data_IF_256675125773
#
_entry.id   IF_256675125773
#
_cell.length_a   1.000
_cell.length_b   1.000
_cell.length_c   1.000
_cell.angle_alpha   90.00
_cell.angle_beta   90.00
_cell.angle_gamma   90.00
#
_symmetry.space_group_name_H-M   'P 1'
#
loop_
_entity.id
_entity.type
_entity.pdbx_description
1 polymer ?
#
# COMPACT_ATOMS: atom_id res chain seq x y z
N UNK A 1 -3.33 -4.66 -4.70
CA UNK A 1 -2.88 -3.64 -4.53
C UNK A 1 -1.77 -3.05 -5.50
N UNK A 2 -0.84 -3.87 -6.17
CA UNK A 2 0.05 -4.00 -7.39
C UNK A 2 -1.03 -3.60 -8.20
N UNK A 3 -2.20 -4.05 -9.07
CA UNK A 3 -3.21 -3.75 -10.34
C UNK A 3 -3.57 -2.49 -10.16
N UNK A 4 -3.78 -1.87 -8.63
CA UNK A 4 -4.39 -0.58 -8.32
C UNK A 4 -3.23 0.07 -9.23
N UNK A 5 -2.23 0.22 -8.58
CA UNK A 5 -1.22 0.80 -8.34
C UNK A 5 -0.73 0.85 -9.94
N UNK A 6 -0.67 -0.34 -10.67
CA UNK A 6 -0.57 -0.24 -12.11
C UNK A 6 -1.06 0.64 -13.30
N UNK A 7 -2.68 0.59 -12.83
CA UNK A 7 -4.07 1.44 -13.34
C UNK A 7 -4.13 2.94 -13.11
N UNK A 8 -3.44 3.27 -11.61
CA UNK A 8 -3.28 4.33 -11.24
C UNK A 8 -2.02 4.95 -11.91
N UNK A 9 -0.74 4.25 -12.08
CA UNK A 9 0.30 4.78 -13.46
C UNK A 9 -0.43 4.46 -14.41
N UNK A 10 -0.74 4.33 -14.88
CA UNK A 10 -1.41 4.63 -16.39
C UNK A 10 -1.76 5.03 -16.23
N UNK A 11 -2.98 5.90 -15.48
CA UNK A 11 -4.14 7.37 -15.57
C UNK A 11 -3.11 8.21 -15.48
N UNK A 12 -1.99 8.60 -14.47
CA UNK A 12 -1.17 9.29 -14.70
C UNK A 12 -0.35 9.78 -16.01
N UNK A 13 0.51 8.80 -16.36
CA UNK A 13 0.87 8.85 -17.38
C UNK A 13 0.18 9.13 -18.68
N UNK A 14 -0.75 8.14 -18.65
CA UNK A 14 -1.85 8.90 -19.87
C UNK A 14 -2.22 10.18 -19.75
N UNK A 15 -2.56 11.08 -18.59
CA UNK A 15 -3.05 12.50 -18.91
C UNK A 15 -1.79 13.47 -19.39
N UNK A 16 -0.42 12.66 -18.59
CA UNK A 16 1.06 13.62 -18.83
C UNK A 16 1.00 13.26 -20.50
N UNK A 17 0.41 12.30 -20.98
CA UNK A 17 1.00 11.86 -22.66
C UNK A 17 -0.57 12.77 -23.52
N UNK A 18 -1.14 13.18 -23.03
CA UNK A 18 -2.52 13.95 -23.11
C UNK A 18 -2.98 13.18 -24.06
N UNK A 19 -3.35 11.45 -23.50
CA UNK A 19 -4.06 10.50 -24.80
C UNK A 19 -5.35 10.58 -24.60
N UNK A 20 -5.90 11.04 -25.86
CA UNK A 20 -7.39 10.69 -25.59
C UNK A 20 -8.16 9.44 -24.93
N UNK A 21 -9.32 9.18 -24.49
CA UNK A 21 -10.36 8.43 -24.24
C UNK A 21 -9.75 7.10 -24.80
N UNK A 22 -9.81 6.97 -26.25
CA UNK A 22 -9.19 5.55 -26.80
C UNK A 22 -8.16 5.32 -26.37
N UNK A 23 -7.13 6.02 -26.59
CA UNK A 23 -6.11 5.40 -25.89
C UNK A 23 -5.76 4.84 -24.63
N UNK A 24 -6.31 5.77 -23.72
CA UNK A 24 -6.11 5.88 -22.14
C UNK A 24 -7.30 4.05 -22.09
N UNK A 25 -8.40 4.31 -22.59
CA UNK A 25 -8.84 2.77 -22.73
C UNK A 25 -7.31 1.53 -22.87
N UNK A 26 -7.15 1.95 -24.02
CA UNK A 26 -5.89 1.21 -24.36
C UNK A 26 -5.20 0.65 -23.49
N UNK A 27 -4.61 1.94 -23.08
CA UNK A 27 -3.74 1.69 -21.77
C UNK A 27 -3.95 0.58 -21.08
N UNK A 28 -5.23 0.85 -19.94
CA UNK A 28 -5.95 0.35 -19.33
C UNK A 28 -5.87 -1.39 -19.42
N UNK A 29 -6.22 -1.50 -21.02
CA UNK A 29 -6.44 -3.01 -21.10
C UNK A 29 -4.91 -3.28 -21.01
N UNK A 30 -3.79 -2.68 -21.65
CA UNK A 30 -2.64 -3.38 -21.77
C UNK A 30 -1.82 -3.41 -19.93
N UNK A 31 -2.49 -2.73 -19.27
CA UNK A 31 -2.43 -2.93 -17.89
C UNK A 31 -2.78 -4.29 -17.10
N UNK A 32 -3.96 -4.81 -18.14
CA UNK A 32 -4.19 -6.39 -17.41
C UNK A 32 -3.43 -7.57 -17.53
N UNK A 33 -2.58 -7.05 -19.24
CA UNK A 33 -1.54 -8.49 -19.44
C UNK A 33 -0.35 -8.59 -18.47
N UNK A 34 -0.07 -7.24 -18.11
CA UNK A 34 1.31 -7.12 -17.03
C UNK A 34 1.00 -7.44 -15.36
N UNK A 35 -0.23 -7.82 -15.43
CA UNK A 35 -0.72 -7.94 -14.12
C UNK A 35 -0.21 -9.55 -13.47
N UNK A 36 0.73 -9.31 -12.69
CA UNK A 36 1.66 -10.46 -11.74
C UNK A 36 1.00 -10.66 -10.62
N UNK A 37 0.62 -12.20 -10.38
CA UNK A 37 -0.67 -12.41 -9.56
C UNK A 37 0.12 -12.73 -8.04
N UNK A 38 1.32 -12.33 -8.38
CA UNK A 38 2.57 -12.66 -6.30
C UNK A 38 2.04 -11.41 -5.53
N UNK A 39 1.37 -12.44 -4.08
CA UNK A 39 0.16 -11.32 -3.30
C UNK A 39 1.49 -11.17 -2.43
N UNK A 40 2.24 -11.31 -2.00
CA UNK A 40 3.49 -11.94 -1.00
C UNK A 40 4.51 -11.58 -1.37
N UNK A 41 5.25 -10.80 -0.55
CA UNK A 41 7.09 -10.82 -0.91
C UNK A 41 7.56 -10.00 0.05
N UNK A 42 9.22 -10.52 0.44
CA UNK A 42 9.50 -9.46 1.32
C UNK A 42 10.11 -7.63 0.54
N UNK A 43 10.15 -7.97 -0.99
CA UNK A 43 10.21 -6.83 -1.58
C UNK A 43 9.05 -5.89 -1.94
N UNK A 44 8.22 -5.38 -0.73
CA UNK A 44 6.75 -4.78 -1.46
C UNK A 44 7.16 -3.81 -2.20
N UNK A 45 8.08 -2.47 -2.13
CA UNK A 45 9.14 -1.40 -2.60
C UNK A 45 9.37 -1.87 -4.06
N UNK A 46 10.02 -3.42 -4.18
CA UNK A 46 10.15 -3.41 -6.02
C UNK A 46 8.51 -3.94 -6.27
N UNK A 47 8.02 -4.33 -6.05
CA UNK A 47 6.24 -4.86 -6.08
C UNK A 47 5.47 -3.62 -7.04
N UNK A 48 5.51 -2.50 -5.91
CA UNK A 48 5.20 -1.23 -6.05
C UNK A 48 5.94 -0.55 -7.39
N UNK A 49 7.09 -0.90 -7.86
CA UNK A 49 7.83 -0.19 -9.09
C UNK A 49 7.42 -0.76 -9.62
N UNK A 50 7.26 -2.28 -9.70
CA UNK A 50 7.35 -3.22 -11.40
C UNK A 50 5.84 -2.51 -11.70
N UNK A 51 4.80 -2.26 -10.43
CA UNK A 51 3.43 -1.85 -10.71
C UNK A 51 3.53 -0.34 -11.53
N UNK A 52 4.28 0.28 -10.70
CA UNK A 52 4.29 1.71 -11.57
C UNK A 52 4.82 1.61 -12.62
N UNK A 53 5.44 1.03 -13.13
CA UNK A 53 6.52 0.70 -14.61
C UNK A 53 5.55 0.39 -15.58
N UNK A 54 4.61 -0.92 -15.47
CA UNK A 54 3.38 -1.87 -16.49
C UNK A 54 2.71 -0.61 -16.54
N UNK A 55 2.11 0.39 -15.78
CA UNK A 55 1.17 1.36 -16.08
C UNK A 55 1.69 2.18 -16.91
N UNK A 56 3.04 2.89 -16.71
CA UNK A 56 3.72 3.65 -16.96
C UNK A 56 3.69 3.37 -18.39
N UNK A 57 4.20 2.10 -18.94
CA UNK A 57 4.77 1.09 -20.14
C UNK A 57 3.76 1.41 -21.12
N UNK A 58 2.22 1.08 -20.56
CA UNK A 58 1.17 0.59 -20.98
C UNK A 58 0.40 1.93 -21.32
N UNK A 59 0.57 3.28 -20.98
CA UNK A 59 0.70 4.41 -21.46
C UNK A 59 1.00 4.75 -22.63
N UNK A 60 2.73 4.25 -22.72
CA UNK A 60 3.75 4.85 -23.30
C UNK A 60 3.49 3.95 -24.91
N UNK A 61 2.89 2.55 -24.83
CA UNK A 61 2.46 1.66 -25.90
C UNK A 61 1.48 2.20 -26.28
N UNK A 62 0.14 2.58 -25.42
CA UNK A 62 -0.96 3.32 -26.30
C UNK A 62 -0.80 4.51 -26.83
N UNK A 63 0.24 5.43 -26.31
CA UNK A 63 0.30 6.54 -26.95
C UNK A 63 0.85 6.20 -28.62
N UNK A 64 1.28 5.34 -28.78
CA UNK A 64 1.97 5.00 -29.86
C UNK A 64 1.34 3.75 -31.06
N UNK A 65 0.02 3.87 -30.68
CA UNK A 65 -1.11 3.15 -31.14
C UNK A 65 -1.34 1.82 -30.80
N UNK A 66 -0.82 1.29 -29.65
CA UNK A 66 -0.80 -0.16 -29.57
C UNK A 66 -2.12 -0.23 -28.63
N UNK A 67 -3.26 -1.31 -29.29
CA UNK A 67 -4.23 -1.37 -28.50
C UNK A 67 -4.57 -2.37 -27.28
N UNK A 68 -5.13 -2.18 -26.04
CA UNK A 68 -5.39 -3.31 -25.12
C UNK A 68 -6.71 -3.64 -25.64
N UNK A 69 -7.20 -4.68 -24.39
CA UNK A 69 -8.32 -5.14 -24.69
C UNK A 69 -9.51 -4.13 -24.47
N UNK A 70 -10.28 -3.93 -25.38
CA UNK A 70 -11.58 -2.75 -25.74
C UNK A 70 -12.24 -2.84 -24.29
N UNK A 71 -12.76 -4.01 -23.56
CA UNK A 71 -13.64 -4.43 -22.59
C UNK A 71 -13.10 -4.86 -21.41
N UNK A 72 -12.24 -4.03 -20.75
CA UNK A 72 -11.40 -3.98 -19.10
C UNK A 72 -12.63 -4.44 -18.35
N UNK A 73 -13.50 -4.07 -18.06
CA UNK A 73 -14.59 -4.51 -16.96
C UNK A 73 -15.33 -6.16 -17.36
N UNK A 74 -15.31 -6.39 -18.49
CA UNK A 74 -15.51 -7.77 -19.05
C UNK A 74 -14.82 -8.90 -18.60
N UNK A 75 -13.17 -8.23 -18.91
CA UNK A 75 -12.17 -9.01 -18.55
C UNK A 75 -11.93 -9.56 -17.33
N UNK A 76 -11.87 -7.77 -16.24
CA UNK A 76 -11.73 -8.28 -14.90
C UNK A 76 -13.37 -8.85 -14.23
N UNK A 77 -14.49 -9.25 -14.89
CA UNK A 77 -15.56 -9.77 -14.38
C UNK A 77 -15.13 -10.99 -14.36
N UNK A 78 -14.48 -11.18 -15.93
CA UNK A 78 -13.93 -13.33 -16.20
C UNK A 78 -12.92 -13.70 -14.77
N UNK A 79 -12.12 -12.16 -14.64
CA UNK A 79 -10.91 -13.24 -14.25
C UNK A 79 -11.11 -13.29 -12.45
N UNK A 80 -12.28 -12.27 -12.07
CA UNK A 80 -12.79 -12.45 -10.94
C UNK A 80 -13.40 -13.78 -10.89
N UNK A 81 -14.09 -14.00 -11.46
CA UNK A 81 -15.50 -15.01 -11.63
C UNK A 81 -14.66 -16.12 -11.94
N UNK A 82 -13.66 -16.56 -12.76
CA UNK A 82 -12.70 -17.53 -12.13
C UNK A 82 -11.95 -17.93 -10.94
N UNK A 83 -11.45 -16.80 -10.39
CA UNK A 83 -11.15 -16.67 -8.83
C UNK A 83 -12.39 -17.71 -8.08
N UNK A 84 -13.42 -17.44 -8.76
CA UNK A 84 -14.42 -18.20 -7.65
C UNK A 84 -15.70 -16.84 -7.17
N UNK A 85 -15.38 -15.78 -7.60
CA UNK A 85 -15.83 -14.34 -6.51
C UNK A 85 -16.90 -13.74 -7.93
N UNK A 86 -17.82 -12.98 -7.52
CA UNK A 86 -19.06 -12.45 -7.90
C UNK A 86 -17.80 -10.98 -7.76
N UNK A 87 -17.88 -10.48 -9.00
CA UNK A 87 -17.53 -8.96 -9.11
C UNK A 87 -18.73 -8.20 -9.28
N UNK A 88 -19.08 -7.34 -8.28
CA UNK A 88 -19.92 -5.91 -8.65
C UNK A 88 -18.98 -4.92 -8.78
N UNK A 89 -19.26 -3.49 -9.85
CA UNK A 89 -18.70 -2.79 -9.93
C UNK A 89 -19.22 -1.44 -9.25
N UNK A 90 -20.48 -1.65 -8.63
CA UNK A 90 -21.52 -0.62 -7.92
C UNK A 90 -20.72 -0.03 -6.98
N UNK A 91 -19.78 -0.51 -5.63
CA UNK A 91 -19.46 -0.14 -5.29
C UNK A 91 -18.31 0.99 -4.91
N UNK A 92 -17.73 0.48 -6.19
CA UNK A 92 -16.63 1.77 -7.08
C UNK A 92 -16.75 2.77 -7.17
N UNK A 93 -18.16 3.56 -7.48
CA UNK A 93 -18.30 4.11 -7.67
C UNK A 93 -19.41 5.14 -6.65
N UNK A 94 -19.89 4.35 -5.20
CA UNK A 94 -20.16 4.87 -4.13
C UNK A 94 -19.12 5.72 -3.45
N UNK A 95 -18.09 5.51 -3.17
CA UNK A 95 -17.35 6.46 -2.17
C UNK A 95 -16.11 5.67 -2.35
N UNK A 96 -15.03 6.68 -2.68
CA UNK A 96 -13.54 6.57 -2.43
C UNK A 96 -13.55 6.97 -1.47
N UNK A 97 -13.40 6.34 -0.46
CA UNK A 97 -13.01 6.45 1.06
C UNK A 97 -11.47 7.09 0.94
N UNK A 98 -11.41 8.12 1.15
CA UNK A 98 -10.07 9.29 1.57
C UNK A 98 -9.62 8.49 2.43
N UNK A 99 -7.60 7.96 2.50
CA UNK A 99 -7.65 7.92 3.56
C UNK A 99 -6.07 8.69 3.62
N UNK A 100 -6.05 9.11 4.49
CA UNK A 100 -4.74 10.26 4.95
C UNK A 100 -3.64 9.23 5.89
N UNK A 101 -2.31 9.29 5.58
CA UNK A 101 -1.46 8.68 6.56
C UNK A 101 -0.91 10.30 7.38
N UNK A 102 -1.30 9.82 8.30
CA UNK A 102 -0.29 10.11 9.89
C UNK A 102 1.02 9.78 9.94
N UNK A 103 1.39 9.20 9.71
CA UNK A 103 2.53 8.33 9.61
C UNK A 103 3.27 7.79 8.97
N UNK A 104 4.81 7.60 8.84
CA UNK A 104 5.29 7.15 7.91
C UNK A 104 5.48 5.21 8.08
N UNK A 105 5.09 4.65 8.96
CA UNK A 105 4.92 3.45 9.14
C UNK A 105 3.96 2.89 8.48
N UNK A 106 3.39 1.44 8.47
CA UNK A 106 2.51 0.52 8.04
C UNK A 106 1.42 1.33 8.34
N UNK A 107 0.07 1.62 7.45
CA UNK A 107 -0.92 2.41 8.28
C UNK A 107 -1.83 1.08 9.28
N UNK A 108 -1.34 -0.28 9.30
CA UNK A 108 -2.06 -0.74 9.73
C UNK A 108 -1.51 -0.87 11.68
N UNK A 109 -0.28 0.25 11.73
CA UNK A 109 0.27 0.33 12.62
C UNK A 109 -0.13 1.90 13.23
N UNK A 110 -0.67 2.65 12.64
CA UNK A 110 -1.03 4.54 12.65
C UNK A 110 -1.78 4.20 13.32
N UNK A 111 -2.89 3.12 14.59
CA UNK A 111 -3.45 3.46 15.79
C UNK A 111 -2.95 3.16 16.80
N UNK A 112 -1.41 2.34 16.74
CA UNK A 112 -1.08 2.91 17.69
C UNK A 112 -0.01 3.53 18.06
N UNK A 113 0.77 3.94 17.00
CA UNK A 113 1.02 5.60 17.37
C UNK A 113 0.63 6.40 17.84
N UNK A 114 -0.79 6.49 16.97
CA UNK A 114 -1.97 7.80 17.71
C UNK A 114 -1.92 7.57 19.14
N UNK A 115 -2.04 6.16 19.80
CA UNK A 115 -2.52 5.75 21.37
C UNK A 115 -1.24 6.43 21.59
N UNK A 116 -0.10 6.26 21.36
CA UNK A 116 1.20 6.50 21.80
C UNK A 116 1.31 7.85 22.26
N UNK A 117 1.08 8.30 20.97
CA UNK A 117 1.48 10.06 21.28
C UNK A 117 0.35 10.51 22.24
N UNK A 118 -0.91 9.92 22.09
CA UNK A 118 -2.14 10.25 23.16
C UNK A 118 -1.58 10.14 24.67
N UNK A 119 -1.29 9.32 24.74
CA UNK A 119 -0.75 8.57 26.07
C UNK A 119 0.60 9.65 26.15
N UNK A 120 1.68 10.25 26.06
CA UNK A 120 2.32 10.83 26.22
C UNK A 120 2.11 12.03 25.92
N UNK A 121 0.81 12.71 25.21
CA UNK A 121 0.04 13.71 26.23
C UNK A 121 -0.51 14.16 27.21
N UNK A 122 -0.77 13.09 27.62
CA UNK A 122 -1.61 13.07 28.57
C UNK A 122 -0.11 12.15 29.71
N UNK A 123 0.65 12.50 29.90
CA UNK A 123 1.82 12.56 30.44
C UNK A 123 2.46 11.09 31.26
N UNK A 124 2.30 9.95 30.41
CA UNK A 124 2.76 9.12 30.61
C UNK A 124 4.45 9.26 30.31
N UNK A 125 5.43 8.87 31.36
CA UNK A 125 6.50 8.71 31.27
C UNK A 125 6.99 7.28 30.32
N UNK A 126 8.00 7.35 29.61
CA UNK A 126 8.24 5.95 29.05
C UNK A 126 9.06 5.15 30.10
N UNK A 127 9.78 5.44 30.97
CA UNK A 127 10.28 4.79 31.70
C UNK A 127 9.63 4.20 33.10
N UNK A 128 8.50 4.64 33.09
CA UNK A 128 7.92 3.79 33.59
C UNK A 128 6.62 2.57 33.17
N UNK A 129 7.23 2.45 32.31
CA UNK A 129 6.39 1.35 31.66
C UNK A 129 7.23 -0.05 31.64
N UNK A 130 6.68 -0.82 32.43
CA UNK A 130 7.34 -2.70 32.41
C UNK A 130 6.59 -3.09 31.69
N UNK A 131 5.07 -2.64 30.99
CA UNK A 131 4.31 -3.60 30.10
C UNK A 131 3.75 -3.21 29.25
N UNK A 132 3.76 -3.35 27.56
CA UNK A 132 2.68 -2.67 27.16
C UNK A 132 1.70 -3.64 26.06
N UNK A 133 0.47 -3.92 26.41
CA UNK A 133 -0.13 -5.20 25.69
C UNK A 133 -1.26 -3.99 24.81
N UNK A 134 -0.85 -4.49 23.30
CA UNK A 134 -1.45 -4.06 21.85
C UNK A 134 -3.02 -5.12 21.86
N UNK A 135 -3.74 -4.13 21.63
CA UNK A 135 -5.07 -5.03 21.20
C UNK A 135 -5.64 -4.16 20.50
N UNK A 136 -5.98 -4.65 19.28
CA UNK A 136 -5.97 -4.54 17.87
C UNK A 136 -6.61 -5.31 17.42
N UNK A 137 -7.45 -4.65 15.92
CA UNK A 137 -8.27 -5.39 15.24
C UNK A 137 -7.98 -6.99 14.53
N UNK A 138 -9.05 -8.02 14.05
CA UNK A 138 -8.15 -9.15 13.84
C UNK A 138 -7.86 -8.82 12.69
N UNK A 139 -7.87 -8.45 12.04
CA UNK A 139 -7.64 -7.72 10.61
C UNK A 139 -5.79 -7.47 10.77
N UNK A 140 -5.93 -6.13 11.67
CA UNK A 140 -4.28 -5.86 11.95
C UNK A 140 -3.26 -7.22 12.82
N UNK A 141 -4.16 -8.14 13.18
CA UNK A 141 -3.58 -9.25 14.41
C UNK A 141 -3.01 -10.14 13.32
N UNK A 142 -4.02 -10.73 11.84
CA UNK A 142 -3.63 -11.42 11.10
C UNK A 142 -2.56 -11.09 9.79
N UNK A 143 -2.35 -9.72 10.14
CA UNK A 143 -0.82 -9.10 9.26
C UNK A 143 0.13 -8.74 10.12
N UNK A 144 1.66 -8.44 8.72
CA UNK A 144 2.58 -8.80 8.78
C UNK A 144 3.32 -8.04 9.94
N UNK A 145 2.18 -7.00 10.31
CA UNK A 145 2.72 -5.69 10.88
C UNK A 145 2.61 -6.50 12.68
N UNK A 146 2.17 -6.97 12.79
CA UNK A 146 1.89 -7.81 14.30
C UNK A 146 2.63 -9.39 14.64
N UNK A 147 3.72 -9.41 14.03
CA UNK A 147 4.57 -10.62 14.18
C UNK A 147 5.30 -10.06 14.90
N UNK A 148 6.34 -10.52 15.94
CA UNK A 148 7.40 -10.44 16.97
C UNK A 148 8.58 -9.38 15.97
N UNK A 149 9.14 -8.30 16.54
CA UNK A 149 9.90 -7.27 15.67
C UNK A 149 10.71 -8.55 15.27
N UNK A 150 11.86 -8.45 14.43
CA UNK A 150 12.78 -8.79 14.44
C UNK A 150 13.66 -8.18 12.77
N UNK A 151 15.00 -7.59 13.37
CA UNK A 151 15.53 -7.22 12.05
C UNK A 151 16.17 -8.50 11.10
N UNK A 152 16.18 -8.13 10.15
CA UNK A 152 16.80 -9.11 9.43
C UNK A 152 17.18 -8.75 8.01
N UNK A 153 16.96 -8.84 6.58
CA UNK A 153 17.81 -8.20 5.33
C UNK A 153 17.56 -6.77 5.09
N UNK A 154 16.41 -6.62 5.39
CA UNK A 154 15.79 -4.86 4.72
C UNK A 154 15.20 -4.16 6.30
N UNK A 155 16.31 -3.74 7.23
CA UNK A 155 15.65 -3.05 8.75
C UNK A 155 14.79 -2.25 8.46
N UNK A 156 14.80 -1.26 7.51
CA UNK A 156 13.83 0.02 7.54
C UNK A 156 12.33 -0.84 6.89
N UNK A 157 12.34 -1.56 6.63
CA UNK A 157 10.94 -2.34 6.56
C UNK A 157 10.64 -3.22 7.30
N UNK A 158 11.58 -4.00 7.89
CA UNK A 158 11.34 -4.82 9.14
C UNK A 158 10.37 -3.48 10.47
N UNK A 159 11.33 -2.85 10.57
CA UNK A 159 11.32 -1.67 11.33
C UNK A 159 9.64 -1.05 10.97
N UNK A 160 9.72 -0.21 9.88
CA UNK A 160 8.47 0.26 9.33
C UNK A 160 6.92 -0.79 9.35
N UNK A 161 7.03 -2.06 9.16
CA UNK A 161 5.52 -2.75 9.25
C UNK A 161 5.61 -3.57 10.41
N UNK A 162 6.19 -3.18 11.66
CA UNK A 162 6.33 -3.57 12.90
C UNK A 162 5.68 -2.42 13.63
N UNK A 163 4.50 -3.54 14.58
CA UNK A 163 3.70 -2.75 15.58
C UNK A 163 4.70 -2.54 16.43
N UNK A 164 5.23 -3.36 17.08
CA UNK A 164 5.62 -3.20 18.54
C UNK A 164 6.88 -1.94 18.09
N UNK A 165 8.02 -2.07 17.16
CA UNK A 165 8.97 -0.60 16.58
C UNK A 165 7.97 0.34 16.30
N UNK A 166 7.18 0.43 16.33
CA UNK A 166 6.27 2.06 15.30
C UNK A 166 5.56 2.16 16.97
N UNK A 167 5.18 1.53 17.68
CA UNK A 167 4.31 1.89 19.15
C UNK A 167 6.01 2.36 19.83
N UNK A 168 6.94 1.55 20.11
CA UNK A 168 8.21 1.91 20.83
C UNK A 168 8.95 3.13 20.81
N UNK A 169 9.16 3.20 19.55
CA UNK A 169 9.87 3.98 19.17
C UNK A 169 8.77 5.54 19.00
N UNK A 170 7.69 5.46 18.99
CA UNK A 170 7.02 7.00 19.46
C UNK A 170 7.10 7.20 20.88
N UNK A 171 6.93 5.99 21.42
CA UNK A 171 7.25 6.22 22.85
C UNK A 171 8.31 6.73 23.65
N UNK A 172 9.62 6.28 22.65
CA UNK A 172 10.46 6.68 23.22
C UNK A 172 10.76 8.08 22.76
N UNK A 173 10.17 8.72 21.05
CA UNK A 173 11.30 9.68 20.35
C UNK A 173 10.18 10.64 20.68
N UNK A 174 8.40 10.63 20.95
CA UNK A 174 7.35 11.58 21.14
C UNK A 174 7.11 11.57 19.19
N UNK A 175 7.84 10.55 18.68
CA UNK A 175 7.42 10.91 16.85
C UNK A 175 7.29 9.77 16.49
N UNK A 176 6.68 9.68 14.99
CA UNK A 176 6.75 8.90 14.32
C UNK A 176 7.06 9.33 12.77
N UNK A 177 8.18 10.00 12.46
CA UNK A 177 8.75 10.67 11.40
C UNK A 177 9.66 10.03 10.62
N UNK A 178 10.50 10.33 9.49
CA UNK A 178 11.42 9.62 8.44
C UNK A 178 12.48 9.18 9.33
N UNK A 179 13.16 10.44 10.17
CA UNK A 179 14.11 9.66 10.96
C UNK A 179 14.06 8.94 12.10
N UNK A 180 12.90 8.50 12.42
CA UNK A 180 12.65 7.38 12.88
C UNK A 180 13.17 6.22 12.61
N UNK A 181 13.21 5.89 11.30
CA UNK A 181 13.66 4.69 10.85
C UNK A 181 14.71 4.70 9.47
N UNK A 182 15.64 5.04 9.97
CA UNK A 182 17.27 5.23 9.66
C UNK A 182 17.66 4.46 10.41
N UNK A 183 18.97 4.09 9.59
CA UNK A 183 19.69 2.71 10.14
C UNK A 183 20.56 3.02 11.25
N UNK A 184 20.65 4.36 11.67
CA UNK A 184 20.86 4.38 12.99
C UNK A 184 19.69 4.94 14.20
N UNK A 185 18.63 4.62 13.64
CA UNK A 185 17.37 4.93 14.68
C UNK A 185 16.98 3.55 14.74
N UNK A 186 17.24 2.66 14.36
CA UNK A 186 16.77 1.35 14.10
C UNK A 186 17.88 -0.02 14.58
#
# INVERSE_FOLDING_TARGET
RGTVNAVCSAAVAGKLLKLDEKRLRSAFGLVLHQLNGVRQGIHYSLGQGIAAHAGTSAALLASRGLLGVENMEDELAGLVHALGAAFDPAPLFRELGKSYFSSVCCRAAHGAVECGLELLRQGLSPESIEHISLFVSPWAAGHIVARPFALRTEPHADAAYSLQYALAGTLLRGRCTPDCFTDEAI
#
